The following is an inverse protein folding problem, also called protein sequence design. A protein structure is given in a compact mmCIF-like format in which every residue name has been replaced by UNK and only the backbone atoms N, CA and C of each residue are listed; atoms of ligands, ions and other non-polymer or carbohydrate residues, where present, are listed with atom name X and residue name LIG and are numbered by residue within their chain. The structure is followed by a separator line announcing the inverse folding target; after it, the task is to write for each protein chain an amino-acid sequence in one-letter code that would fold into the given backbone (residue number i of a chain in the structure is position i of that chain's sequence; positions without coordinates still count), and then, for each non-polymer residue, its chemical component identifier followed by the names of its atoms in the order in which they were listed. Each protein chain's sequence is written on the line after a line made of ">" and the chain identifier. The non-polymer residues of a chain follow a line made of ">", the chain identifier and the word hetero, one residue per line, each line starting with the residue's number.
data_IF_894027606659
#
_entry.id   IF_894027606659
#
_cell.length_a   1.000
_cell.length_b   1.000
_cell.length_c   1.000
_cell.angle_alpha   90.00
_cell.angle_beta   90.00
_cell.angle_gamma   90.00
#
_symmetry.space_group_name_H-M   'P 1'
#
loop_
_entity.id
_entity.type
_entity.pdbx_description
1 polymer ?
#
# COMPACT_ATOMS: atom_id res chain seq x y z
N UNK A 1 -11.73 -19.21 0.62
CA UNK A 1 -11.60 -17.46 0.81
C UNK A 1 -9.91 -17.51 1.73
N UNK A 2 -9.20 -17.46 1.48
CA UNK A 2 -8.17 -16.98 2.63
C UNK A 2 -8.71 -15.49 3.00
N UNK A 3 -8.63 -15.24 4.29
CA UNK A 3 -8.94 -13.76 4.83
C UNK A 3 -7.58 -13.33 5.19
N UNK A 4 -7.31 -12.53 4.44
CA UNK A 4 -6.44 -11.26 4.27
C UNK A 4 -6.84 -9.94 5.00
N UNK A 5 -6.25 -9.81 6.37
CA UNK A 5 -6.78 -8.56 7.06
C UNK A 5 -6.30 -7.60 6.46
N UNK A 6 -7.02 -6.51 7.10
CA UNK A 6 -6.12 -5.32 6.25
C UNK A 6 -6.50 -4.01 7.79
N UNK A 7 -5.85 -3.34 7.91
CA UNK A 7 -5.63 -2.38 8.98
C UNK A 7 -5.56 -1.27 8.30
N UNK A 8 -6.22 -0.16 8.44
CA UNK A 8 -6.63 1.21 8.02
C UNK A 8 -5.86 2.16 8.94
N UNK A 9 -4.88 2.95 8.78
CA UNK A 9 -3.73 3.80 9.82
C UNK A 9 -3.37 3.09 11.01
N UNK A 10 -2.69 2.08 11.04
CA UNK A 10 -3.17 1.70 12.54
C UNK A 10 -2.05 2.43 13.35
N UNK A 11 -1.52 3.78 13.19
CA UNK A 11 -1.02 4.57 13.44
C UNK A 11 -1.11 5.78 12.95
N UNK A 12 -1.24 6.89 13.43
CA UNK A 12 -1.56 8.15 12.47
C UNK A 12 -0.69 8.47 11.39
N UNK A 13 -1.33 8.81 10.29
CA UNK A 13 -0.31 8.43 8.89
C UNK A 13 0.31 9.97 8.87
N UNK A 14 1.38 9.47 7.63
CA UNK A 14 1.81 10.45 6.97
C UNK A 14 1.00 11.93 6.33
N UNK A 15 1.19 12.98 6.50
CA UNK A 15 0.54 13.66 6.10
C UNK A 15 0.95 14.01 4.19
N UNK A 16 -0.42 14.40 3.75
CA UNK A 16 -0.38 14.40 2.26
C UNK A 16 0.48 13.08 1.60
N UNK A 17 -0.11 12.14 1.81
CA UNK A 17 0.63 10.51 1.06
C UNK A 17 -0.45 9.39 1.39
N UNK A 18 -0.82 9.03 0.59
CA UNK A 18 -1.24 7.35 0.54
C UNK A 18 -0.20 6.17 0.21
N UNK A 19 -0.37 5.60 1.19
CA UNK A 19 1.17 4.54 1.39
C UNK A 19 0.10 3.17 1.44
N UNK A 20 0.51 1.92 0.89
CA UNK A 20 -0.16 0.60 0.91
C UNK A 20 1.49 -0.02 1.42
N UNK A 21 1.02 -1.21 2.26
CA UNK A 21 2.16 -2.25 2.34
C UNK A 21 2.00 -3.35 2.61
N UNK A 22 2.07 -4.14 2.60
CA UNK A 22 2.27 -6.08 3.18
C UNK A 22 2.90 -6.11 4.08
N UNK A 23 2.03 -7.05 5.31
CA UNK A 23 3.08 -7.07 6.23
C UNK A 23 2.95 -8.49 6.13
N UNK A 24 4.21 -9.12 6.02
CA UNK A 24 4.42 -11.08 6.31
C UNK A 24 4.43 -11.64 7.25
N UNK A 25 4.30 -12.73 7.10
CA UNK A 25 4.82 -13.59 8.65
C UNK A 25 5.99 -13.54 9.34
N UNK A 26 6.71 -13.45 8.79
CA UNK A 26 8.17 -12.96 9.30
C UNK A 26 8.36 -12.09 10.08
N UNK A 27 7.22 -10.91 9.63
CA UNK A 27 7.46 -8.98 10.15
C UNK A 27 7.87 -8.17 9.22
N UNK A 28 8.36 -9.06 8.18
CA UNK A 28 9.05 -7.57 6.94
C UNK A 28 7.76 -7.19 6.40
N UNK A 29 8.05 -6.12 5.93
CA UNK A 29 7.25 -4.96 4.82
C UNK A 29 7.53 -5.38 3.74
N UNK A 30 7.01 -5.57 2.73
CA UNK A 30 6.80 -5.02 0.87
C UNK A 30 5.79 -3.93 0.68
N UNK A 31 6.55 -2.51 0.26
CA UNK A 31 6.10 -1.47 -0.18
C UNK A 31 4.61 -1.70 -1.56
N UNK A 32 3.15 -2.17 -1.48
CA UNK A 32 3.05 -2.18 -3.07
C UNK A 32 2.42 -1.00 -3.48
N UNK A 33 2.39 0.12 -2.76
CA UNK A 33 2.53 1.27 -3.19
C UNK A 33 2.89 2.14 -2.25
N UNK A 34 3.61 3.94 -2.92
CA UNK A 34 3.85 4.55 -2.19
C UNK A 34 3.46 5.91 -3.05
N UNK A 35 2.71 6.99 -2.58
CA UNK A 35 2.71 8.20 -2.64
C UNK A 35 3.51 9.16 -2.70
N UNK A 36 4.74 9.08 -1.54
CA UNK A 36 5.62 9.76 -1.27
C UNK A 36 6.46 10.27 -2.42
N UNK A 37 7.24 9.86 -3.05
CA UNK A 37 7.58 10.44 -4.60
C UNK A 37 6.82 10.51 -5.42
N UNK A 38 5.59 11.02 -5.58
CA UNK A 38 4.94 10.92 -6.65
C UNK A 38 4.48 12.74 -7.02
N UNK A 39 5.31 13.71 -5.92
CA UNK A 39 5.40 14.79 -6.40
C UNK A 39 3.59 15.38 -6.15
N UNK A 40 3.80 16.65 -6.61
CA UNK A 40 2.29 17.69 -7.46
C UNK A 40 2.25 17.28 -8.81
N UNK A 41 1.02 16.93 -8.75
CA UNK A 41 0.24 17.14 -8.27
C UNK A 41 -0.91 15.91 -7.31
N UNK A 42 -1.88 15.76 -6.73
CA UNK A 42 -2.01 15.05 -5.00
C UNK A 42 -2.99 14.00 -5.66
N UNK A 43 -3.30 14.23 -7.38
CA UNK A 43 -4.60 13.21 -8.12
C UNK A 43 -2.94 11.76 -8.36
N UNK A 44 -2.17 12.08 -8.49
CA UNK A 44 -1.17 10.93 -8.78
C UNK A 44 -0.49 10.21 -7.22
N UNK A 45 -0.36 11.25 -6.11
CA UNK A 45 -0.50 9.96 -4.95
C UNK A 45 -0.95 9.15 -4.90
N UNK A 46 -2.50 8.58 -5.78
CA UNK A 46 -3.41 8.30 -5.15
C UNK A 46 -3.11 6.89 -6.50
N UNK A 47 -3.15 5.34 -6.03
CA UNK A 47 -3.06 4.46 -7.44
C UNK A 47 -4.83 4.24 -7.89
N UNK A 48 -4.52 3.83 -9.23
CA UNK A 48 -5.56 3.14 -9.12
C UNK A 48 -5.51 1.77 -8.60
N UNK A 49 -7.32 1.07 -8.24
CA UNK A 49 -7.23 0.13 -7.26
C UNK A 49 -6.34 -1.37 -7.65
N UNK A 50 -6.83 -1.33 -9.22
CA UNK A 50 -5.96 -2.60 -9.96
C UNK A 50 -4.29 -2.76 -9.69
N UNK A 51 -4.03 -1.39 -9.69
CA UNK A 51 -2.49 -1.04 -9.78
C UNK A 51 -2.35 -1.49 -7.80
N UNK A 52 -2.65 -1.91 -6.87
CA UNK A 52 -2.22 -2.36 -5.46
C UNK A 52 -2.42 -3.92 -5.89
N UNK A 53 -3.64 -4.42 -6.39
CA UNK A 53 -4.00 -5.61 -6.36
C UNK A 53 -3.13 -6.27 -7.14
N UNK A 54 -2.69 -5.87 -8.01
CA UNK A 54 -1.38 -6.17 -9.25
C UNK A 54 -0.17 -6.59 -8.45
N UNK A 55 0.14 -5.64 -7.63
CA UNK A 55 1.44 -5.96 -6.65
C UNK A 55 1.17 -6.88 -5.21
N UNK A 56 0.29 -6.48 -5.00
CA UNK A 56 0.00 -7.70 -4.09
C UNK A 56 0.01 -8.83 -4.48
N UNK A 57 -0.87 -9.51 -5.86
CA UNK A 57 -0.82 -10.64 -6.34
C UNK A 57 1.01 -11.06 -6.69
N UNK A 58 1.35 -10.09 -7.01
CA UNK A 58 3.06 -10.31 -7.58
C UNK A 58 4.16 -10.50 -6.49
N UNK A 59 3.33 -10.38 -5.31
CA UNK A 59 4.12 -10.12 -3.75
C UNK A 59 3.80 -11.75 -3.10
N UNK A 60 3.02 -12.21 -3.43
CA UNK A 60 2.52 -12.96 -2.65
C UNK A 60 2.36 -14.52 -3.48
N UNK A 61 2.73 -14.25 -4.54
CA UNK A 61 3.27 -14.93 -5.28
C UNK A 61 4.97 -15.97 -5.01
#
# INVERSE_FOLDING_TARGET
>A
MAHLPVDINPRPPRRNSFEVSLVKEDGSTVELWSGIGKGPPRKLKFPQPETVVEALKSSLA
#
